data_IF_228385397240
#
_entry.id   IF_228385397240
#
_cell.length_a   1.000
_cell.length_b   1.000
_cell.length_c   1.000
_cell.angle_alpha   90.00
_cell.angle_beta   90.00
_cell.angle_gamma   90.00
#
_symmetry.space_group_name_H-M   'P 1'
#
loop_
_entity.id
_entity.type
_entity.pdbx_description
1 polymer ?
#
# COMPACT_ATOMS: atom_id res chain seq x y z
N UNK A 1 -5.83 1.65 24.67
CA UNK A 1 -7.33 1.75 25.80
C UNK A 1 -8.60 0.88 24.75
N UNK A 2 -8.99 1.24 23.85
CA UNK A 2 -10.68 0.45 22.47
C UNK A 2 -9.66 -0.61 22.93
N UNK A 3 -8.67 -1.43 22.47
CA UNK A 3 -8.41 -2.84 22.14
C UNK A 3 -7.84 -3.33 23.92
N UNK A 4 -7.54 -2.84 25.12
CA UNK A 4 -7.08 -3.11 25.95
C UNK A 4 -8.14 -4.18 26.69
N UNK A 5 -8.11 -5.42 27.18
CA UNK A 5 -8.25 -6.51 27.45
C UNK A 5 -9.34 -5.72 29.02
N UNK A 6 -10.41 -5.64 29.54
CA UNK A 6 -11.17 -5.27 30.50
C UNK A 6 -10.34 -5.17 31.74
N UNK A 7 -10.03 -6.79 32.10
CA UNK A 7 -8.70 -6.93 33.40
C UNK A 7 -7.89 -6.30 33.51
N UNK A 8 -7.09 -5.83 32.33
CA UNK A 8 -5.90 -5.08 32.22
C UNK A 8 -6.35 -3.71 32.90
N UNK A 9 -7.71 -2.95 32.21
CA UNK A 9 -8.14 -1.80 32.70
C UNK A 9 -8.45 -1.34 34.52
N UNK A 10 -8.71 -3.26 34.94
CA UNK A 10 -9.05 -3.09 36.08
C UNK A 10 -7.83 -2.82 37.04
N UNK A 11 -7.13 -3.68 36.49
CA UNK A 11 -6.04 -3.50 37.62
C UNK A 11 -5.16 -1.84 37.74
N UNK A 12 -5.73 -0.95 37.00
CA UNK A 12 -5.51 0.15 37.61
C UNK A 12 -5.73 0.61 38.19
N UNK A 13 -5.15 1.24 39.69
CA UNK A 13 -5.73 2.01 41.11
C UNK A 13 -6.67 3.17 40.48
N UNK A 14 -8.11 2.78 41.24
CA UNK A 14 -9.15 3.87 41.00
C UNK A 14 -9.98 3.80 39.86
N UNK A 15 -9.63 2.37 38.83
CA UNK A 15 -10.79 1.98 38.01
C UNK A 15 -11.75 0.75 38.43
N UNK A 16 -12.92 1.05 38.21
CA UNK A 16 -13.99 0.64 38.14
C UNK A 16 -14.51 -0.78 37.42
N UNK A 17 -15.32 -1.68 37.03
CA UNK A 17 -16.09 -2.16 35.72
C UNK A 17 -16.46 -1.23 34.98
N UNK A 18 -17.40 -0.11 35.23
CA UNK A 18 -18.00 0.74 34.84
C UNK A 18 -17.32 1.75 34.18
N UNK A 19 -16.10 2.36 35.15
CA UNK A 19 -15.46 3.59 34.58
C UNK A 19 -14.56 2.72 33.05
N UNK A 20 -14.00 1.41 33.66
CA UNK A 20 -13.06 0.66 32.65
C UNK A 20 -13.91 0.68 30.98
N UNK A 21 -15.42 0.21 31.17
CA UNK A 21 -16.06 -0.31 30.14
C UNK A 21 -16.44 1.44 29.54
N UNK A 22 -16.85 2.08 30.30
CA UNK A 22 -16.69 3.30 29.92
C UNK A 22 -15.91 4.09 28.70
N UNK A 23 -14.59 4.18 29.26
CA UNK A 23 -13.51 4.55 28.86
C UNK A 23 -13.20 3.77 27.72
N UNK A 24 -13.50 2.13 27.33
CA UNK A 24 -13.51 1.29 26.35
C UNK A 24 -14.26 1.64 25.43
N UNK A 25 -15.08 2.05 25.59
CA UNK A 25 -16.39 2.46 24.59
C UNK A 25 -16.55 3.97 24.02
N UNK A 26 -16.18 4.80 24.80
CA UNK A 26 -15.40 6.41 24.18
C UNK A 26 -14.21 5.61 23.73
N UNK A 27 -12.95 5.26 23.67
CA UNK A 27 -12.58 4.85 23.11
C UNK A 27 -12.85 4.27 21.39
N UNK A 28 -13.22 3.74 21.36
CA UNK A 28 -13.88 2.66 20.07
C UNK A 28 -15.00 3.97 19.67
N UNK A 29 -15.94 4.84 19.99
CA UNK A 29 -16.89 5.70 19.88
C UNK A 29 -15.76 6.75 18.92
N UNK A 30 -14.47 6.92 19.82
CA UNK A 30 -13.38 8.42 18.90
C UNK A 30 -12.83 6.88 17.66
N UNK A 31 -11.97 5.91 18.17
CA UNK A 31 -11.47 5.80 16.62
C UNK A 31 -12.91 5.59 15.73
N UNK A 32 -13.96 4.99 15.47
CA UNK A 32 -14.98 5.23 14.92
C UNK A 32 -15.00 6.57 13.89
N UNK A 33 -14.96 7.17 14.76
CA UNK A 33 -15.38 8.52 14.13
C UNK A 33 -14.49 9.26 13.92
N UNK A 34 -12.91 8.83 13.84
CA UNK A 34 -11.77 9.40 12.71
C UNK A 34 -11.84 8.54 12.10
N UNK A 35 -11.82 6.99 11.91
CA UNK A 35 -11.39 6.17 10.70
C UNK A 35 -12.73 6.79 10.03
N UNK A 36 -13.64 7.30 9.84
CA UNK A 36 -14.79 7.90 9.40
C UNK A 36 -14.67 9.19 8.80
N UNK A 37 -14.14 10.25 9.71
CA UNK A 37 -13.43 11.32 9.03
C UNK A 37 -12.46 11.16 7.83
N UNK A 38 -11.36 10.40 8.65
CA UNK A 38 -10.48 10.13 7.71
C UNK A 38 -10.89 9.44 5.76
N UNK A 39 -11.83 8.89 6.07
CA UNK A 39 -12.49 8.24 4.76
C UNK A 39 -13.35 9.37 4.15
N UNK A 40 -13.96 9.90 4.68
CA UNK A 40 -14.63 11.35 4.05
C UNK A 40 -13.43 12.03 3.64
N UNK A 41 -12.67 12.62 4.22
CA UNK A 41 -10.84 12.91 3.77
C UNK A 41 -11.07 12.77 2.44
N UNK A 42 -10.81 11.38 2.60
CA UNK A 42 -9.66 10.70 1.28
C UNK A 42 -11.19 10.80 0.26
N UNK A 43 -12.51 10.54 0.39
CA UNK A 43 -13.00 10.79 -1.12
C UNK A 43 -13.23 11.98 -1.46
N UNK A 44 -13.02 12.94 -0.35
CA UNK A 44 -13.05 14.50 -0.48
C UNK A 44 -11.77 14.89 -1.90
N UNK A 45 -10.48 14.34 -1.41
CA UNK A 45 -9.42 14.42 -1.98
C UNK A 45 -9.51 13.92 -3.24
N UNK A 46 -10.07 12.82 -3.32
CA UNK A 46 -10.95 12.53 -4.69
C UNK A 46 -9.66 11.14 -5.33
N UNK A 47 -9.02 10.35 -3.72
CA UNK A 47 -8.22 9.45 -4.11
C UNK A 47 -9.31 8.48 -4.07
N UNK A 48 -8.92 7.61 -4.82
CA UNK A 48 -9.27 6.22 -5.05
C UNK A 48 -9.29 4.55 -4.33
N UNK A 49 -10.02 4.05 -4.13
CA UNK A 49 -10.16 2.84 -3.69
C UNK A 49 -8.80 1.88 -3.87
N UNK A 50 -8.29 1.67 -4.85
CA UNK A 50 -7.13 1.45 -5.51
C UNK A 50 -5.84 1.19 -4.86
N UNK A 51 -5.78 2.40 -4.26
CA UNK A 51 -4.28 3.25 -3.30
C UNK A 51 -5.22 3.02 -1.78
N UNK A 52 -6.64 3.12 -1.93
CA UNK A 52 -6.94 3.38 -0.13
C UNK A 52 -6.96 1.85 0.02
N UNK A 53 -6.91 0.50 -0.15
CA UNK A 53 -7.01 -0.61 0.07
C UNK A 53 -5.65 -1.24 -0.23
N UNK A 54 -4.26 -0.47 -0.36
CA UNK A 54 -3.44 -1.04 -0.54
C UNK A 54 -2.56 -1.69 1.26
N UNK A 55 -2.27 -2.96 0.88
CA UNK A 55 -1.78 -3.30 2.11
C UNK A 55 -0.16 -2.25 2.44
N UNK A 56 -0.17 -2.13 3.71
CA UNK A 56 0.79 -1.67 4.44
C UNK A 56 0.63 0.47 4.72
N UNK A 57 -1.27 0.55 4.02
CA UNK A 57 -0.98 1.89 3.81
C UNK A 57 -2.10 2.32 4.70
N UNK A 58 -2.20 2.95 5.88
CA UNK A 58 -3.48 3.31 6.69
C UNK A 58 -4.27 4.63 6.51
N UNK A 59 -5.55 4.29 6.69
CA UNK A 59 -6.61 5.64 6.25
C UNK A 59 -5.43 6.80 6.40
N UNK A 60 -4.66 7.32 7.50
CA UNK A 60 -4.07 8.34 7.67
C UNK A 60 -3.40 8.82 6.79
N UNK A 61 -2.56 7.49 6.30
CA UNK A 61 -1.27 7.96 5.32
C UNK A 61 -2.03 7.90 4.15
N UNK A 62 -3.38 7.39 3.42
CA UNK A 62 -4.12 7.44 2.15
C UNK A 62 -4.26 9.33 2.22
N UNK A 63 -4.92 9.71 3.42
CA UNK A 63 -4.87 10.93 3.35
C UNK A 63 -3.86 11.76 3.47
N UNK A 64 -3.08 11.63 3.72
CA UNK A 64 -1.85 12.64 3.66
C UNK A 64 -1.43 12.59 2.13
N UNK A 65 -1.22 11.36 1.10
CA UNK A 65 -1.27 11.07 -0.10
C UNK A 65 -1.93 12.16 -0.64
N UNK A 66 -2.89 11.83 -0.84
CA UNK A 66 -4.34 12.88 -1.64
C UNK A 66 -3.83 14.38 -1.26
N UNK A 67 -3.49 14.37 -0.15
CA UNK A 67 -3.09 16.15 0.19
C UNK A 67 -1.73 16.80 -0.47
N UNK A 68 -1.10 15.51 -0.96
CA UNK A 68 0.27 15.68 -1.86
C UNK A 68 0.09 15.48 -3.60
N UNK A 69 -1.38 15.36 -4.07
CA UNK A 69 -1.71 14.67 -5.13
C UNK A 69 -1.77 13.70 -5.98
N UNK A 70 -1.36 12.73 -4.87
CA UNK A 70 -1.18 10.73 -4.80
C UNK A 70 -2.34 10.39 -4.71
N UNK A 71 -3.18 10.16 -5.42
CA UNK A 71 -5.00 9.39 -5.93
C UNK A 71 -4.97 8.37 -6.13
N UNK A 72 -3.91 7.89 -6.51
CA UNK A 72 -3.91 6.46 -7.40
C UNK A 72 -3.20 5.71 -7.07
N UNK A 73 -3.36 3.92 -7.07
CA UNK A 73 -1.85 3.43 -6.80
C UNK A 73 -1.07 3.20 -8.10
N UNK A 74 -1.27 3.76 -9.33
CA UNK A 74 -0.31 4.64 -9.77
C UNK A 74 0.24 5.64 -9.56
N UNK A 75 -0.23 6.58 -9.07
CA UNK A 75 0.89 7.88 -8.66
C UNK A 75 1.65 7.16 -8.05
N UNK A 76 1.31 6.41 -6.68
CA UNK A 76 2.07 5.90 -5.63
C UNK A 76 3.28 5.23 -5.92
N UNK A 77 2.70 4.22 -7.21
CA UNK A 77 3.84 3.28 -8.08
C UNK A 77 5.15 4.11 -8.70
N UNK A 78 5.00 5.42 -9.01
CA UNK A 78 5.54 5.86 -9.65
C UNK A 78 6.67 6.73 -8.66
N UNK A 79 6.23 6.87 -7.28
CA UNK A 79 7.42 7.32 -6.02
C UNK A 79 8.71 6.33 -5.96
N UNK A 80 9.40 6.90 -5.61
CA UNK A 80 10.57 6.47 -4.95
C UNK A 80 10.64 6.61 -3.34
N UNK A 81 11.10 5.34 -3.05
CA UNK A 81 11.19 5.29 -1.12
C UNK A 81 11.10 6.57 -0.11
N UNK A 82 12.51 7.16 -0.70
CA UNK A 82 12.80 8.61 0.25
C UNK A 82 11.53 9.75 -0.11
N UNK A 83 11.14 9.50 -1.42
CA UNK A 83 9.97 10.82 -1.97
C UNK A 83 8.86 10.17 -0.80
N UNK A 84 8.14 8.92 -0.84
CA UNK A 84 7.27 8.77 0.47
C UNK A 84 7.58 9.33 1.73
N UNK A 85 9.17 8.76 1.92
CA UNK A 85 9.03 9.18 3.16
C UNK A 85 9.17 10.75 3.59
N UNK A 86 9.13 11.65 3.21
CA UNK A 86 9.19 13.21 2.53
C UNK A 86 7.74 13.40 2.52
N UNK A 87 7.10 13.02 2.10
CA UNK A 87 5.41 13.37 1.75
C UNK A 87 5.01 12.82 2.98
N UNK A 88 5.31 11.54 4.12
CA UNK A 88 5.15 11.13 5.07
C UNK A 88 5.24 11.72 6.34
N UNK A 89 6.23 13.08 5.94
CA UNK A 89 6.66 13.86 7.25
C UNK A 89 5.85 13.62 8.87
N UNK A 90 6.45 12.90 9.68
CA UNK A 90 6.40 13.04 11.18
C UNK A 90 5.43 11.59 11.09
N UNK A 91 5.48 10.66 10.13
CA UNK A 91 5.34 9.59 10.41
C UNK A 91 6.17 8.55 10.99
N UNK A 92 6.17 7.47 11.94
CA UNK A 92 7.27 6.54 12.12
C UNK A 92 7.52 5.13 11.36
N UNK A 93 7.95 5.31 9.78
CA UNK A 93 8.25 4.89 8.56
C UNK A 93 9.77 4.77 8.30
N UNK A 94 10.22 3.83 8.28
CA UNK A 94 11.21 3.55 7.66
C UNK A 94 11.78 3.31 6.51
N UNK A 95 12.99 3.88 5.92
CA UNK A 95 12.99 3.71 4.44
C UNK A 95 12.84 2.12 3.28
N UNK A 96 12.96 0.98 4.25
CA UNK A 96 12.86 -0.37 3.94
C UNK A 96 11.18 -0.57 3.79
N UNK A 97 10.40 -0.08 4.70
CA UNK A 97 8.99 -0.17 4.65
C UNK A 97 8.50 1.18 3.73
N UNK A 98 8.98 1.99 3.44
CA UNK A 98 8.57 2.78 2.04
C UNK A 98 8.61 2.31 1.33
N UNK A 99 10.37 1.27 0.76
CA UNK A 99 10.06 1.00 -0.48
C UNK A 99 9.29 -0.12 -0.44
N UNK A 100 9.16 -1.44 0.38
CA UNK A 100 7.49 -2.38 0.52
C UNK A 100 6.60 -2.05 -0.26
N UNK A 101 6.15 -0.40 0.24
CA UNK A 101 4.94 -0.20 0.15
C UNK A 101 4.95 0.26 -1.44
N UNK A 102 5.75 0.68 -1.68
CA UNK A 102 6.25 1.05 -3.40
C UNK A 102 6.23 -0.12 -3.97
N UNK A 103 6.53 -1.16 -3.88
CA UNK A 103 7.24 -2.35 -4.42
C UNK A 103 5.35 -3.23 -4.34
N UNK A 104 5.03 -3.25 -3.59
CA UNK A 104 3.70 -3.60 -3.56
C UNK A 104 2.52 -2.58 -4.57
N UNK A 105 2.53 -1.40 -4.26
CA UNK A 105 2.56 -0.35 -5.49
C UNK A 105 2.71 -0.80 -6.82
N UNK A 106 3.47 -1.36 -7.26
CA UNK A 106 4.46 -1.75 -8.33
C UNK A 106 3.87 -3.11 -8.73
N UNK A 107 3.27 -4.28 -7.58
CA UNK A 107 3.42 -5.49 -8.32
C UNK A 107 2.13 -5.61 -8.75
N UNK A 108 1.25 -4.75 -9.07
CA UNK A 108 0.02 -5.04 -10.13
C UNK A 108 0.77 -4.48 -11.76
N UNK A 109 1.39 -4.31 -12.22
CA UNK A 109 2.17 -4.01 -13.00
C UNK A 109 2.37 -5.75 -14.04
N UNK A 110 3.44 -6.33 -12.62
CA UNK A 110 3.85 -7.81 -13.45
C UNK A 110 2.51 -8.94 -12.74
N UNK A 111 1.64 -8.43 -12.25
CA UNK A 111 0.30 -9.36 -11.90
C UNK A 111 0.05 -9.95 -12.93
N UNK A 112 -0.39 -9.23 -14.22
CA UNK A 112 -0.85 -10.23 -15.96
C UNK A 112 0.51 -10.33 -16.51
N UNK A 113 1.93 -9.85 -16.24
CA UNK A 113 3.34 -10.64 -17.03
C UNK A 113 3.46 -12.31 -16.96
N UNK A 114 3.07 -12.55 -15.79
CA UNK A 114 3.46 -14.43 -15.79
C UNK A 114 2.70 -15.29 -16.21
N UNK A 115 1.45 -14.74 -17.34
CA UNK A 115 0.84 -15.22 -18.19
C UNK A 115 1.57 -15.40 -19.65
N UNK A 116 2.38 -14.72 -19.70
CA UNK A 116 2.69 -14.51 -21.19
C UNK A 116 4.38 -15.21 -21.68
N UNK A 117 4.68 -15.68 -20.70
CA UNK A 117 6.10 -16.59 -21.07
C UNK A 117 6.16 -17.88 -21.14
N UNK A 118 6.01 -18.53 -22.08
CA UNK A 118 5.33 -20.03 -22.62
C UNK A 118 5.35 -20.00 -24.42
N UNK A 119 5.64 -18.73 -24.68
CA UNK A 119 5.66 -19.45 -26.15
C UNK A 119 6.97 -18.26 -27.23
N UNK A 120 7.72 -19.03 -27.94
CA UNK A 120 8.99 -18.88 -28.54
C UNK A 120 10.42 -18.52 -28.07
N UNK A 121 10.73 -19.57 -27.45
CA UNK A 121 12.04 -19.99 -27.71
C UNK A 121 12.13 -21.20 -29.18
N UNK A 122 12.10 -20.90 -30.06
CA UNK A 122 12.82 -21.86 -31.17
C UNK A 122 13.19 -21.49 -32.35
N UNK A 123 14.87 -21.31 -32.57
CA UNK A 123 15.51 -21.90 -33.50
C UNK A 123 15.32 -20.79 -34.79
N UNK A 124 16.71 -19.47 -35.03
CA UNK A 124 17.37 -19.10 -36.02
C UNK A 124 19.08 -19.75 -35.64
N UNK A 125 19.04 -20.69 -36.22
CA UNK A 125 20.33 -21.36 -36.48
C UNK A 125 20.63 -21.67 -38.13
N UNK A 126 21.19 -20.96 -38.54
CA UNK A 126 21.85 -21.68 -39.64
C UNK A 126 21.31 -21.69 -41.23
N UNK A 127 21.54 -21.26 -41.93
CA UNK A 127 22.43 -21.79 -43.63
C UNK A 127 22.89 -20.92 -44.25
N UNK A 128 24.16 -21.03 -44.41
CA UNK A 128 24.83 -20.03 -45.16
C UNK A 128 24.79 -20.61 -46.77
N UNK A 129 24.90 -18.95 -47.58
CA UNK A 129 24.47 -19.19 -48.74
C UNK A 129 25.91 -19.73 -49.56
N UNK A 130 25.89 -20.92 -50.10
CA UNK A 130 27.25 -21.34 -51.09
C UNK A 130 26.24 -21.72 -52.18
N UNK A 131 26.67 -20.37 -53.03
CA UNK A 131 26.03 -20.45 -54.81
C UNK A 131 26.98 -20.23 -55.31
N UNK A 132 27.65 -21.68 -56.01
CA UNK A 132 28.57 -21.60 -57.11
C UNK A 132 28.48 -21.84 -57.99
N UNK A 133 28.84 -21.14 -59.02
CA UNK A 133 27.88 -21.68 -60.79
C UNK A 133 28.80 -22.39 -61.46
N UNK A 134 27.92 -23.67 -62.18
CA UNK A 134 28.39 -24.52 -62.63
C UNK A 134 28.82 -24.27 -63.65
N UNK A 135 30.09 -25.27 -64.50
CA UNK A 135 31.16 -24.65 -65.90
C UNK A 135 30.90 -26.12 -65.95
N UNK A 136 31.10 -25.84 -67.34
CA UNK A 136 30.95 -27.65 -68.26
C UNK A 136 32.64 -28.51 -68.30
#
# INVERSE_FOLDING_TARGET
MAFVPIDDLLVIEGFDEEVAEELRVRARSFLQARDEELNRRRVELGVADDLADLEGVSAGIVVKLGENEIKTRDDLADLAGDELLEILEGETMSLEQANTIIMAARAHWFADDDAADDSEVSAEGQAEDVDTPVGV
#
